data_IF_629734491311
#
_entry.id   IF_629734491311
#
_cell.length_a   1.000
_cell.length_b   1.000
_cell.length_c   1.000
_cell.angle_alpha   90.00
_cell.angle_beta   90.00
_cell.angle_gamma   90.00
#
_symmetry.space_group_name_H-M   'P 1'
#
loop_
_entity.id
_entity.type
_entity.pdbx_description
1 polymer ?
#
# COMPACT_ATOMS: atom_id res chain seq x y z
N UNK A 1 22.91 -1.07 -12.79
CA UNK A 1 22.18 0.16 -11.94
C UNK A 1 21.80 0.79 -13.72
N UNK A 2 20.29 1.28 -13.61
CA UNK A 2 20.43 2.15 -14.98
C UNK A 2 21.24 3.41 -15.12
N UNK A 3 22.21 2.98 -16.45
CA UNK A 3 22.46 4.31 -16.78
C UNK A 3 21.61 5.68 -17.18
N UNK A 4 22.02 6.83 -17.09
CA UNK A 4 21.33 7.84 -17.60
C UNK A 4 20.86 8.10 -19.29
N UNK A 5 22.11 7.77 -19.96
CA UNK A 5 22.21 7.80 -20.96
C UNK A 5 21.44 7.21 -21.75
N UNK A 6 20.89 5.71 -20.71
CA UNK A 6 19.72 4.90 -21.23
C UNK A 6 18.19 5.07 -21.30
N UNK A 7 17.95 6.63 -20.28
CA UNK A 7 16.91 7.16 -20.16
C UNK A 7 16.31 7.83 -21.94
N UNK A 8 15.15 7.59 -21.71
CA UNK A 8 14.51 9.22 -22.17
C UNK A 8 15.02 10.43 -22.31
N UNK A 9 14.91 11.19 -23.11
CA UNK A 9 16.08 12.43 -23.27
C UNK A 9 14.46 13.32 -22.40
N UNK A 10 13.90 13.54 -22.35
CA UNK A 10 12.85 13.99 -21.54
C UNK A 10 12.70 14.00 -20.11
N UNK A 11 13.40 12.69 -19.67
CA UNK A 11 13.59 12.25 -18.27
C UNK A 11 15.16 12.51 -17.88
N UNK A 12 15.83 12.73 -18.93
CA UNK A 12 17.62 13.02 -18.07
C UNK A 12 17.57 14.17 -17.42
N UNK A 13 16.93 14.92 -17.71
CA UNK A 13 17.18 16.43 -17.22
C UNK A 13 16.74 16.24 -15.57
N UNK A 14 15.50 15.58 -14.97
CA UNK A 14 15.72 15.44 -14.09
C UNK A 14 15.96 14.26 -13.24
N UNK A 15 16.60 13.99 -13.99
CA UNK A 15 17.22 12.52 -13.60
C UNK A 15 18.63 12.97 -12.87
N UNK A 16 19.19 13.71 -13.65
CA UNK A 16 21.12 14.35 -13.56
C UNK A 16 20.30 15.20 -11.92
N UNK A 17 19.50 16.64 -11.92
CA UNK A 17 19.19 17.13 -10.83
C UNK A 17 18.20 16.22 -9.98
N UNK A 18 17.96 15.06 -9.64
CA UNK A 18 17.47 14.03 -8.55
C UNK A 18 18.67 13.42 -8.07
N UNK A 19 19.75 13.26 -9.13
CA UNK A 19 21.23 12.43 -8.36
C UNK A 19 21.62 13.02 -7.47
N UNK A 20 21.64 14.84 -8.27
CA UNK A 20 22.93 15.85 -7.29
C UNK A 20 21.79 16.18 -5.95
N UNK A 21 20.83 16.00 -6.05
CA UNK A 21 19.89 16.62 -4.85
C UNK A 21 19.91 15.59 -3.42
N UNK A 22 20.85 16.53 -3.09
CA UNK A 22 21.28 15.79 -1.50
C UNK A 22 19.94 15.36 -0.40
N UNK A 23 18.80 16.57 -0.59
CA UNK A 23 17.97 16.55 -0.08
C UNK A 23 16.92 16.03 0.16
N UNK A 24 16.54 15.12 -1.25
CA UNK A 24 15.80 14.46 -1.77
C UNK A 24 16.40 12.88 -1.29
N UNK A 25 17.69 13.23 -1.44
CA UNK A 25 18.46 12.02 -0.80
C UNK A 25 18.10 11.14 0.71
N UNK A 26 18.02 12.36 1.59
CA UNK A 26 17.62 12.48 2.84
C UNK A 26 16.15 11.98 2.80
N UNK A 27 15.35 12.60 2.02
CA UNK A 27 13.71 12.12 2.06
C UNK A 27 13.84 10.89 1.73
N UNK A 28 14.39 10.63 0.69
CA UNK A 28 14.35 8.88 0.41
C UNK A 28 14.41 8.09 1.73
N UNK A 29 15.80 8.60 2.22
CA UNK A 29 15.84 7.29 3.30
C UNK A 29 14.91 7.69 4.66
N UNK A 30 14.49 8.67 4.69
CA UNK A 30 13.36 9.32 5.99
C UNK A 30 12.09 8.70 5.57
N UNK A 31 11.78 8.38 4.33
CA UNK A 31 9.76 8.18 4.33
C UNK A 31 9.60 7.09 4.00
N UNK A 32 8.51 6.26 3.51
CA UNK A 32 8.00 5.88 2.37
C UNK A 32 8.03 6.33 1.20
N UNK A 33 8.41 4.93 0.16
CA UNK A 33 8.46 4.93 -1.29
C UNK A 33 7.80 5.57 -1.86
N UNK A 34 6.41 5.62 -1.64
CA UNK A 34 5.53 6.26 -2.56
C UNK A 34 5.38 7.78 -1.65
N UNK A 35 5.39 7.88 -0.62
CA UNK A 35 5.35 9.38 -0.52
C UNK A 35 6.20 10.20 -0.75
N UNK A 36 7.45 9.82 -1.02
CA UNK A 36 9.04 10.34 -1.33
C UNK A 36 8.04 10.17 -2.76
N UNK A 37 7.53 9.34 -3.80
CA UNK A 37 7.26 10.43 -5.28
C UNK A 37 6.26 11.08 -5.33
N UNK A 38 5.01 11.41 -4.12
CA UNK A 38 4.04 11.94 -4.10
C UNK A 38 4.62 13.48 -3.82
N UNK A 39 5.53 13.71 -2.88
CA UNK A 39 5.98 14.66 -2.51
C UNK A 39 6.85 15.34 -3.78
N UNK A 40 7.83 14.72 -4.57
CA UNK A 40 8.67 15.28 -5.35
C UNK A 40 7.70 15.27 -6.38
N UNK A 41 6.46 15.22 -7.05
CA UNK A 41 5.26 15.50 -7.58
C UNK A 41 5.79 16.91 -8.62
N UNK A 42 5.89 17.40 -7.78
CA UNK A 42 5.71 19.27 -7.74
C UNK A 42 7.27 19.39 -8.59
N UNK A 43 8.01 19.00 -8.39
CA UNK A 43 9.41 19.28 -8.12
C UNK A 43 10.27 18.40 -10.02
N UNK A 44 9.11 16.94 -9.82
CA UNK A 44 10.52 16.13 -11.21
C UNK A 44 8.73 15.33 -11.25
N UNK A 45 7.88 16.15 -11.85
CA UNK A 45 6.76 15.74 -12.37
C UNK A 45 6.94 14.33 -13.16
N UNK A 46 7.69 14.46 -14.19
CA UNK A 46 7.83 13.02 -15.18
C UNK A 46 8.64 11.93 -14.51
N UNK A 47 9.44 12.17 -13.62
CA UNK A 47 10.36 11.23 -12.69
C UNK A 47 9.10 10.63 -12.00
N UNK A 48 8.46 11.91 -11.32
CA UNK A 48 7.58 11.04 -9.95
C UNK A 48 6.51 10.29 -10.50
N UNK A 49 5.92 10.77 -11.84
CA UNK A 49 4.60 10.54 -12.17
C UNK A 49 5.12 9.00 -12.77
N UNK A 50 6.04 8.30 -13.56
CA UNK A 50 6.69 7.49 -14.14
C UNK A 50 6.62 6.38 -12.68
N UNK A 51 7.42 6.66 -11.46
CA UNK A 51 7.76 5.91 -10.42
C UNK A 51 6.10 5.60 -9.84
N UNK A 52 4.96 6.72 -9.48
CA UNK A 52 4.24 6.22 -9.30
C UNK A 52 2.88 5.02 -10.08
N UNK A 53 3.41 5.39 -11.27
CA UNK A 53 2.98 4.47 -12.46
C UNK A 53 3.04 3.11 -12.12
N UNK A 54 4.12 2.60 -11.50
CA UNK A 54 4.43 1.38 -11.47
C UNK A 54 4.35 1.14 -10.12
N UNK A 55 4.22 2.16 -9.38
CA UNK A 55 4.23 1.57 -7.72
C UNK A 55 2.45 1.41 -7.53
N UNK A 56 1.65 1.95 -7.70
CA UNK A 56 0.26 1.98 -7.82
C UNK A 56 -0.24 0.56 -8.35
N UNK A 57 0.24 0.57 -9.95
CA UNK A 57 -0.02 -1.18 -10.00
C UNK A 57 0.40 -2.06 -9.31
N UNK A 58 1.57 -2.12 -8.52
CA UNK A 58 2.13 -2.86 -7.73
C UNK A 58 1.10 -3.33 -6.21
N UNK A 59 0.76 -2.12 -5.52
CA UNK A 59 -0.10 -1.68 -4.35
C UNK A 59 -1.63 -2.43 -5.02
N UNK A 60 -1.82 -1.92 -5.64
CA UNK A 60 -3.58 -2.28 -6.28
C UNK A 60 -3.53 -4.02 -6.76
N UNK A 61 -2.42 -4.33 -7.29
CA UNK A 61 -2.41 -5.85 -7.69
C UNK A 61 -2.26 -6.57 -6.81
N UNK A 62 -0.93 -6.23 -5.61
CA UNK A 62 -0.67 -6.43 -4.34
C UNK A 62 -2.15 -6.92 -3.58
N UNK A 63 -2.75 -6.15 -2.95
CA UNK A 63 -3.95 -5.86 -2.38
C UNK A 63 -5.21 -6.51 -3.05
N UNK A 64 -4.63 -6.64 -4.36
CA UNK A 64 -6.32 -7.47 -4.96
C UNK A 64 -5.67 -9.21 -4.63
N UNK A 65 -5.02 -9.51 -5.32
CA UNK A 65 -3.87 -10.63 -4.99
C UNK A 65 -4.56 -11.16 -3.37
N UNK A 66 -3.91 -10.61 -2.56
CA UNK A 66 -4.33 -10.40 -1.22
C UNK A 66 -5.43 -10.52 -1.17
N UNK A 67 -6.83 -10.08 -1.24
CA UNK A 67 -7.84 -9.99 -1.18
C UNK A 67 -8.64 -11.12 -1.57
N UNK A 68 -8.31 -11.26 -3.07
CA UNK A 68 -8.61 -13.11 -2.99
C UNK A 68 -8.28 -13.95 -2.50
N UNK A 69 -6.93 -13.82 -2.35
CA UNK A 69 -6.63 -14.99 -1.30
C UNK A 69 -7.45 -15.26 0.17
N UNK A 70 -7.67 -13.88 0.97
CA UNK A 70 -8.37 -13.90 1.83
C UNK A 70 -9.65 -14.31 1.63
N UNK A 71 -10.34 -13.95 0.37
CA UNK A 71 -11.70 -14.44 0.75
C UNK A 71 -11.81 -15.89 -0.28
N UNK A 72 -11.16 -16.76 -0.90
CA UNK A 72 -10.97 -18.13 -0.76
C UNK A 72 -10.34 -19.07 0.24
N UNK A 73 -10.12 -17.82 1.62
CA UNK A 73 -9.58 -18.89 2.65
C UNK A 73 -11.11 -18.96 3.24
N UNK A 74 -11.64 -17.35 3.56
CA UNK A 74 -12.67 -17.74 4.46
C UNK A 74 -13.50 -18.48 3.57
N UNK A 75 -13.95 -18.52 2.13
CA UNK A 75 -15.19 -19.64 1.81
C UNK A 75 -14.40 -21.03 1.92
N UNK A 76 -13.49 -21.41 2.43
CA UNK A 76 -12.75 -22.47 2.22
C UNK A 76 -13.06 -22.94 3.92
N UNK A 77 -12.51 -22.06 5.06
CA UNK A 77 -12.70 -22.69 6.10
C UNK A 77 -14.20 -22.54 6.90
N UNK A 78 -15.06 -21.53 6.35
CA UNK A 78 -16.09 -21.17 7.13
C UNK A 78 -17.52 -21.00 6.13
N UNK A 79 -17.38 -22.23 5.27
CA UNK A 79 -18.79 -22.27 4.08
C UNK A 79 -20.43 -22.00 4.29
N UNK A 80 -20.53 -21.86 5.70
CA UNK A 80 -21.79 -21.65 6.41
C UNK A 80 -22.12 -20.66 7.59
N UNK A 81 -21.42 -19.91 7.87
CA UNK A 81 -21.39 -19.12 9.00
C UNK A 81 -21.02 -17.90 8.81
N UNK A 82 -20.15 -17.14 7.57
CA UNK A 82 -19.45 -15.81 7.68
C UNK A 82 -20.53 -14.70 6.69
N UNK A 83 -19.99 -13.56 7.43
CA UNK A 83 -20.39 -12.31 6.24
C UNK A 83 -19.22 -11.97 5.87
N UNK A 84 -18.85 -12.61 4.47
CA UNK A 84 -18.15 -12.22 3.49
C UNK A 84 -17.61 -10.74 3.47
N UNK A 85 -18.78 -9.71 3.32
CA UNK A 85 -17.84 -8.41 3.58
C UNK A 85 -16.99 -7.75 4.72
N UNK A 86 -18.08 -8.27 5.89
CA UNK A 86 -17.49 -7.62 7.45
C UNK A 86 -16.00 -8.36 7.59
N UNK A 87 -15.67 -9.68 7.20
CA UNK A 87 -15.00 -10.94 7.43
C UNK A 87 -13.81 -10.32 6.27
N UNK A 88 -14.27 -10.53 5.29
CA UNK A 88 -12.70 -9.79 4.51
C UNK A 88 -12.32 -8.25 4.88
N UNK A 89 -13.26 -7.93 5.21
CA UNK A 89 -12.56 -5.89 5.59
C UNK A 89 -11.92 -6.41 7.23
N UNK A 90 -12.46 -7.04 7.74
CA UNK A 90 -11.80 -7.38 9.06
C UNK A 90 -10.15 -8.11 8.76
N UNK A 91 -10.52 -8.78 8.12
CA UNK A 91 -9.05 -9.85 7.35
C UNK A 91 -7.79 -8.88 6.76
N UNK A 92 -8.37 -7.95 5.85
CA UNK A 92 -7.94 -6.74 5.10
C UNK A 92 -7.25 -5.32 5.85
N UNK A 93 -7.72 -5.53 7.13
CA UNK A 93 -7.75 -4.12 7.65
C UNK A 93 -6.32 -4.26 8.34
N UNK A 94 -5.03 -3.10 7.90
CA UNK A 94 -3.85 -2.84 8.83
C UNK A 94 -4.15 -2.68 9.94
N UNK A 95 -5.88 -2.43 10.87
CA UNK A 95 -5.33 -1.70 12.19
C UNK A 95 -6.21 -3.46 13.02
N UNK A 96 -5.65 -3.78 13.84
CA UNK A 96 -5.87 -5.12 14.87
C UNK A 96 -6.57 -4.86 15.08
N UNK A 97 -7.33 -6.06 15.19
CA UNK A 97 -8.87 -5.96 16.19
C UNK A 97 -9.02 -6.05 17.54
N UNK A 98 -9.67 -4.92 17.97
CA UNK A 98 -10.12 -4.83 19.36
C UNK A 98 -10.46 -5.97 19.98
N UNK A 99 -9.94 -7.03 20.00
CA UNK A 99 -10.65 -8.15 20.86
C UNK A 99 -10.95 -8.24 22.34
N UNK A 100 -10.29 -7.31 22.98
CA UNK A 100 -10.22 -7.17 24.47
C UNK A 100 -11.08 -6.56 24.75
N UNK A 101 -11.48 -5.26 23.98
CA UNK A 101 -13.29 -4.38 23.75
C UNK A 101 -14.09 -5.15 23.66
N UNK A 102 -13.83 -6.06 22.86
CA UNK A 102 -14.88 -6.94 22.29
C UNK A 102 -15.59 -7.73 23.52
N UNK A 103 -14.47 -8.23 24.14
CA UNK A 103 -14.33 -9.46 25.53
C UNK A 103 -15.34 -8.88 26.83
N UNK A 104 -14.83 -7.40 26.81
CA UNK A 104 -15.18 -6.59 28.06
C UNK A 104 -16.68 -5.71 27.54
N UNK A 105 -17.01 -6.17 26.53
CA UNK A 105 -18.44 -5.68 25.93
C UNK A 105 -19.68 -6.33 26.08
N UNK A 106 -18.90 -7.69 25.94
CA UNK A 106 -20.35 -9.07 26.01
C UNK A 106 -20.98 -9.02 27.21
N UNK A 107 -22.05 -8.42 27.68
CA UNK A 107 -23.06 -8.62 28.16
C UNK A 107 -23.29 -10.12 28.02
N UNK A 108 -23.70 -10.60 29.29
CA UNK A 108 -24.28 -11.93 29.57
C UNK A 108 -25.58 -11.85 28.77
N UNK A 109 -26.51 -11.83 27.84
CA UNK A 109 -27.91 -11.93 27.74
C UNK A 109 -27.74 -13.23 28.06
N UNK A 110 -28.45 -13.66 29.85
CA UNK A 110 -29.22 -14.83 30.02
C UNK A 110 -30.55 -14.81 28.97
N UNK A 111 -30.44 -15.89 28.55
CA UNK A 111 -32.13 -16.14 27.43
C UNK A 111 -32.87 -16.67 28.75
N UNK A 112 -33.82 -16.70 28.82
CA UNK A 112 -34.71 -16.96 30.20
C UNK A 112 -35.74 -18.44 29.23
#
# INVERSE_FOLDING_TARGET
MIKIEDLPHDLQEEAIELKFNSLAKDSFESMQLENFWVRLQTEYPKRSSRSLRILVPFSSTYLCKTGFSALMTLNTQHRNRLNVESDLRCTLSPTPPRIDNLVANKHCQYSH
#
